data_IF_341607787644
#
_entry.id   IF_341607787644
#
_cell.length_a   1.000
_cell.length_b   1.000
_cell.length_c   1.000
_cell.angle_alpha   90.00
_cell.angle_beta   90.00
_cell.angle_gamma   90.00
#
_symmetry.space_group_name_H-M   'P 1'
#
loop_
_entity.id
_entity.type
_entity.pdbx_description
1 polymer ?
#
# COMPACT_ATOMS: atom_id res chain seq x y z
N UNK A 1 25.97 100.53 7.45
CA UNK A 1 24.63 100.63 6.32
C UNK A 1 25.01 99.30 5.24
N UNK A 2 23.89 98.74 5.64
CA UNK A 2 23.31 97.42 4.52
C UNK A 2 23.69 98.18 2.80
N UNK A 3 23.58 97.30 2.12
CA UNK A 3 22.84 95.49 1.67
C UNK A 3 23.32 95.21 0.50
N UNK A 4 23.48 93.88 0.51
CA UNK A 4 23.81 92.94 -0.64
C UNK A 4 23.54 93.27 -2.02
N UNK A 5 24.18 92.42 -2.73
CA UNK A 5 23.63 91.56 -3.72
C UNK A 5 24.55 90.23 -4.50
N UNK A 6 23.46 89.49 -4.25
CA UNK A 6 23.96 88.25 -4.13
C UNK A 6 23.86 87.31 -5.84
N UNK A 7 24.52 86.82 -6.73
CA UNK A 7 24.22 86.32 -8.03
C UNK A 7 24.52 85.05 -8.02
N UNK A 8 24.02 83.50 -8.03
CA UNK A 8 23.54 82.41 -8.66
C UNK A 8 24.74 82.16 -9.29
N UNK A 9 25.47 81.28 -8.76
CA UNK A 9 25.84 79.38 -9.13
C UNK A 9 25.42 78.36 -9.17
N UNK A 10 25.05 77.72 -10.33
CA UNK A 10 24.15 76.85 -11.03
C UNK A 10 24.32 75.57 -9.97
N UNK A 11 23.14 74.38 -8.97
CA UNK A 11 22.93 73.44 -9.42
C UNK A 11 22.27 72.82 -10.18
N UNK A 12 23.54 72.21 -11.00
CA UNK A 12 23.10 71.17 -12.53
C UNK A 12 22.82 69.50 -11.54
N UNK A 13 21.97 69.46 -11.28
CA UNK A 13 21.24 67.87 -10.39
C UNK A 13 20.50 67.20 -11.84
N UNK A 14 21.64 66.15 -12.71
CA UNK A 14 21.38 65.37 -13.71
C UNK A 14 20.65 64.63 -13.58
N UNK A 15 18.87 64.91 -13.33
CA UNK A 15 17.89 63.41 -12.68
C UNK A 15 17.83 62.82 -14.58
N UNK A 16 18.82 62.02 -14.60
CA UNK A 16 18.57 61.33 -15.58
C UNK A 16 17.26 59.91 -15.43
N UNK A 17 16.33 60.36 -15.61
CA UNK A 17 14.85 59.95 -15.88
C UNK A 17 14.92 58.47 -16.07
N UNK A 18 15.24 57.28 -15.30
CA UNK A 18 15.19 55.67 -15.53
C UNK A 18 14.08 55.31 -16.14
N UNK A 19 14.12 55.51 -17.39
CA UNK A 19 12.79 54.88 -18.06
C UNK A 19 12.85 53.55 -18.12
N UNK A 20 12.92 52.60 -17.42
CA UNK A 20 13.19 51.32 -16.75
C UNK A 20 12.40 51.09 -15.98
N UNK A 21 11.99 51.25 -14.93
CA UNK A 21 11.28 50.94 -13.34
C UNK A 21 10.08 50.32 -14.03
N UNK A 22 9.26 50.88 -14.70
CA UNK A 22 7.50 50.55 -14.51
C UNK A 22 7.84 49.18 -15.34
N UNK A 23 8.65 48.71 -16.48
CA UNK A 23 8.56 47.38 -16.67
C UNK A 23 9.21 45.94 -16.04
N UNK A 24 10.44 47.20 -15.14
CA UNK A 24 10.77 45.99 -14.01
C UNK A 24 9.87 45.96 -12.65
N UNK A 25 8.62 46.73 -13.05
CA UNK A 25 7.65 46.33 -11.45
C UNK A 25 6.66 45.39 -12.12
N UNK A 26 6.23 45.21 -13.44
CA UNK A 26 5.59 44.18 -14.88
C UNK A 26 6.06 43.18 -14.27
N UNK A 27 7.18 42.98 -14.74
CA UNK A 27 7.62 41.52 -14.66
C UNK A 27 7.90 41.24 -13.42
N UNK A 28 7.88 41.60 -12.36
CA UNK A 28 7.91 41.10 -10.74
C UNK A 28 6.60 40.26 -10.76
N UNK A 29 5.43 42.04 -10.82
CA UNK A 29 4.21 41.07 -10.86
C UNK A 29 3.65 40.09 -11.31
N UNK A 30 4.14 40.12 -13.05
CA UNK A 30 3.46 38.72 -13.77
C UNK A 30 4.82 37.57 -12.28
N UNK A 31 5.67 37.74 -12.77
CA UNK A 31 6.54 36.06 -12.26
C UNK A 31 5.93 35.90 -10.35
N UNK A 32 5.57 36.85 -9.97
CA UNK A 32 4.93 36.88 -8.47
C UNK A 32 3.31 35.79 -8.86
N UNK A 33 2.20 36.39 -9.83
CA UNK A 33 0.93 35.95 -10.65
C UNK A 33 1.44 34.89 -10.98
N UNK A 34 2.55 34.55 -11.83
CA UNK A 34 2.59 32.56 -12.34
C UNK A 34 3.27 32.22 -11.47
N UNK A 35 3.51 32.16 -10.24
CA UNK A 35 4.43 31.28 -9.13
C UNK A 35 3.18 31.25 -8.27
N UNK A 36 2.33 31.75 -7.99
CA UNK A 36 0.99 31.83 -7.50
C UNK A 36 -0.06 30.85 -7.97
N UNK A 37 0.02 31.43 -8.91
CA UNK A 37 -0.98 30.66 -9.86
C UNK A 37 -0.34 28.84 -9.57
N UNK A 38 0.61 28.61 -10.02
CA UNK A 38 0.84 27.47 -10.26
C UNK A 38 0.95 26.71 -9.34
N UNK A 39 1.48 27.17 -7.81
CA UNK A 39 1.46 26.29 -6.64
C UNK A 39 -0.31 26.34 -6.14
N UNK A 40 -1.44 27.37 -6.30
CA UNK A 40 -2.78 26.96 -6.10
C UNK A 40 -2.90 25.68 -6.93
N UNK A 41 -2.55 25.62 -8.14
CA UNK A 41 -2.97 24.71 -9.45
C UNK A 41 -2.35 23.29 -8.86
N UNK A 42 -1.38 23.28 -8.40
CA UNK A 42 -0.37 22.02 -7.64
C UNK A 42 -0.98 21.54 -6.66
N UNK A 43 -1.64 22.05 -5.35
CA UNK A 43 -1.99 22.33 -4.24
C UNK A 43 -3.50 21.82 -4.33
N UNK A 44 -4.40 22.01 -5.09
CA UNK A 44 -5.47 21.96 -5.57
C UNK A 44 -6.23 20.61 -6.23
N UNK A 45 -4.49 20.57 -6.96
CA UNK A 45 -4.35 18.81 -7.27
C UNK A 45 -4.31 17.45 -6.77
N UNK A 46 -3.66 18.39 -5.71
CA UNK A 46 -3.54 16.63 -4.90
C UNK A 46 -4.48 16.65 -3.90
N UNK A 47 -5.47 17.68 -3.68
CA UNK A 47 -6.63 17.28 -2.76
C UNK A 47 -7.27 15.93 -3.25
N UNK A 48 -7.78 16.06 -4.41
CA UNK A 48 -8.75 15.00 -4.83
C UNK A 48 -7.91 13.34 -4.92
N UNK A 49 -6.62 13.51 -5.72
CA UNK A 49 -5.40 12.20 -5.48
C UNK A 49 -5.21 11.76 -3.96
N UNK A 50 -5.05 12.55 -2.94
CA UNK A 50 -5.02 12.12 -1.31
C UNK A 50 -6.55 11.59 -0.66
N UNK A 51 -7.63 12.00 -1.34
CA UNK A 51 -8.60 11.52 -0.48
C UNK A 51 -9.40 10.53 -1.58
N UNK A 52 -9.26 10.24 -2.79
CA UNK A 52 -9.45 9.26 -3.53
C UNK A 52 -8.74 7.90 -3.12
N UNK A 53 -7.67 8.09 -2.67
CA UNK A 53 -6.19 6.80 -2.29
C UNK A 53 -6.47 6.92 -0.93
N UNK A 54 -7.36 7.35 0.16
CA UNK A 54 -7.18 7.06 1.84
C UNK A 54 -9.17 6.28 1.61
N UNK A 55 -9.62 6.27 0.39
CA UNK A 55 -10.83 5.47 0.33
C UNK A 55 -10.36 4.37 -0.03
N UNK A 56 -9.63 3.83 -1.00
CA UNK A 56 -9.39 2.98 -1.77
C UNK A 56 -8.71 1.95 -0.27
N UNK A 57 -7.68 2.93 0.09
CA UNK A 57 -6.88 2.31 1.25
C UNK A 57 -8.05 1.67 2.47
N UNK A 58 -9.17 2.20 3.03
CA UNK A 58 -10.30 2.08 4.02
C UNK A 58 -10.89 1.04 3.04
N UNK A 59 -11.32 0.91 2.37
CA UNK A 59 -11.88 0.24 1.03
C UNK A 59 -11.03 -1.36 1.54
N UNK A 60 -9.78 -1.35 1.04
CA UNK A 60 -8.60 -2.56 1.54
C UNK A 60 -8.81 -3.12 3.24
N UNK A 61 -8.86 -2.36 3.58
CA UNK A 61 -8.53 -2.28 4.75
C UNK A 61 -9.63 -3.08 5.17
N UNK A 62 -11.00 -2.86 4.76
CA UNK A 62 -12.36 -3.58 5.27
C UNK A 62 -12.42 -4.99 4.70
N UNK A 63 -11.71 -4.52 3.50
CA UNK A 63 -11.67 -6.44 2.85
C UNK A 63 -10.72 -7.42 3.90
N UNK A 64 -9.54 -6.94 3.81
CA UNK A 64 -8.74 -7.31 4.70
C UNK A 64 -9.53 -8.10 6.07
N UNK A 65 -10.26 -7.16 6.90
CA UNK A 65 -10.90 -7.38 8.05
C UNK A 65 -11.44 -8.30 7.98
N UNK A 66 -12.65 -8.51 6.45
CA UNK A 66 -13.58 -9.66 6.76
C UNK A 66 -12.96 -10.88 6.30
N UNK A 67 -11.51 -10.66 5.64
CA UNK A 67 -11.03 -11.97 5.37
C UNK A 67 -10.41 -12.49 6.76
N UNK A 68 -10.01 -11.72 7.51
CA UNK A 68 -10.03 -12.23 8.99
C UNK A 68 -10.76 -12.38 9.54
N UNK A 69 -12.37 -12.10 9.68
CA UNK A 69 -13.46 -12.65 10.49
C UNK A 69 -13.48 -13.66 9.65
N UNK A 70 -13.77 -13.96 8.33
CA UNK A 70 -13.99 -15.28 7.45
C UNK A 70 -13.15 -16.51 8.33
N UNK A 71 -11.65 -16.46 8.40
CA UNK A 71 -10.46 -17.30 7.97
C UNK A 71 -10.94 -17.48 9.53
N UNK A 72 -11.27 -16.49 10.75
CA UNK A 72 -11.22 -17.33 12.08
C UNK A 72 -12.52 -18.49 12.20
N UNK A 73 -14.41 -17.80 11.77
CA UNK A 73 -14.91 -18.93 11.48
C UNK A 73 -14.44 -20.17 11.07
N UNK A 74 -13.85 -20.02 10.00
CA UNK A 74 -13.53 -21.38 9.46
C UNK A 74 -12.56 -22.20 10.01
N UNK A 75 -11.39 -21.53 10.72
CA UNK A 75 -10.39 -22.01 11.38
C UNK A 75 -11.19 -22.50 12.41
N UNK A 76 -12.52 -21.90 13.52
CA UNK A 76 -12.67 -22.88 14.76
C UNK A 76 -13.62 -23.70 14.39
N UNK A 77 -14.31 -23.92 12.94
CA UNK A 77 -14.89 -24.52 12.60
C UNK A 77 -14.02 -26.07 12.17
N UNK A 78 -12.62 -26.03 11.33
CA UNK A 78 -12.36 -27.27 11.12
C UNK A 78 -11.11 -27.76 12.48
N UNK A 79 -11.37 -27.28 13.43
CA UNK A 79 -11.03 -27.61 15.02
C UNK A 79 -11.88 -28.48 15.36
N UNK A 80 -13.09 -27.59 15.78
CA UNK A 80 -14.26 -28.48 15.93
C UNK A 80 -14.95 -29.69 15.21
N UNK A 81 -14.68 -29.48 14.11
CA UNK A 81 -15.23 -30.61 13.21
C UNK A 81 -14.30 -31.48 13.71
N UNK A 82 -12.84 -31.55 14.26
CA UNK A 82 -11.54 -32.42 13.87
C UNK A 82 -10.98 -32.48 12.49
N UNK A 83 -11.50 -31.72 12.02
CA UNK A 83 -10.93 -31.70 10.32
C UNK A 83 -9.40 -31.31 10.24
N UNK A 84 -8.86 -30.59 11.06
CA UNK A 84 -7.59 -30.04 11.67
C UNK A 84 -7.32 -30.37 13.02
N UNK A 85 -6.58 -30.82 13.51
CA UNK A 85 -5.64 -31.39 15.00
C UNK A 85 -4.70 -30.15 15.42
N UNK A 86 -4.00 -29.20 14.16
CA UNK A 86 -2.84 -28.43 14.49
C UNK A 86 -3.03 -27.85 13.08
N UNK A 87 -2.16 -26.74 13.23
CA UNK A 87 -1.94 -25.85 11.95
C UNK A 87 -1.21 -26.49 11.37
N UNK A 88 -0.07 -27.95 11.72
CA UNK A 88 0.99 -28.21 10.90
C UNK A 88 0.40 -29.10 9.59
N UNK A 89 1.39 -28.54 8.69
CA UNK A 89 0.96 -28.94 7.25
C UNK A 89 0.13 -27.58 6.65
N UNK A 90 -0.52 -26.52 7.30
CA UNK A 90 -1.45 -25.65 6.11
C UNK A 90 -0.99 -24.52 5.96
N UNK A 91 0.26 -24.32 6.52
CA UNK A 91 1.42 -23.40 5.85
C UNK A 91 1.23 -23.06 4.47
N UNK A 92 1.43 -21.84 4.19
CA UNK A 92 1.93 -21.51 3.36
C UNK A 92 3.10 -21.10 2.88
N UNK A 93 3.74 -22.90 1.79
CA UNK A 93 5.40 -23.00 2.01
C UNK A 93 5.55 -23.28 0.40
N UNK A 94 7.00 -23.45 0.03
CA UNK A 94 7.54 -23.77 -1.13
C UNK A 94 6.98 -23.06 -2.50
N UNK A 95 6.23 -21.61 -2.01
CA UNK A 95 6.26 -20.90 -3.46
C UNK A 95 7.17 -19.93 -3.86
N UNK A 96 8.38 -19.95 -3.27
CA UNK A 96 9.48 -19.47 -3.84
C UNK A 96 10.66 -20.40 -3.43
N UNK A 97 11.98 -20.24 -4.39
CA UNK A 97 13.13 -21.30 -4.63
C UNK A 97 13.66 -21.29 -2.54
N UNK A 98 12.95 -20.69 -2.11
CA UNK A 98 13.92 -21.16 -0.31
C UNK A 98 12.74 -20.80 0.53
N UNK A 99 11.35 -20.79 0.12
CA UNK A 99 10.29 -20.68 1.14
C UNK A 99 9.66 -19.33 1.25
N UNK A 100 8.44 -19.41 1.25
CA UNK A 100 7.66 -17.68 1.61
C UNK A 100 7.98 -17.73 3.12
N UNK A 101 7.99 -18.50 3.89
CA UNK A 101 7.76 -18.05 5.55
C UNK A 101 9.08 -18.09 6.16
N UNK A 102 10.00 -18.54 5.29
CA UNK A 102 11.84 -18.56 5.86
C UNK A 102 12.61 -17.10 5.81
N UNK A 103 12.77 -16.43 6.43
CA UNK A 103 13.03 -14.88 6.70
C UNK A 103 14.75 -15.24 6.47
N UNK A 104 15.77 -16.16 6.25
CA UNK A 104 16.63 -16.35 6.12
C UNK A 104 17.23 -17.68 5.54
N UNK A 105 18.14 -17.08 4.72
CA UNK A 105 18.44 -18.59 3.71
C UNK A 105 19.54 -19.67 4.42
N UNK A 106 19.27 -20.85 4.93
CA UNK A 106 20.00 -21.63 5.74
C UNK A 106 20.40 -21.22 7.10
N UNK A 107 19.13 -20.41 7.30
CA UNK A 107 19.72 -20.00 8.48
C UNK A 107 20.77 -18.91 9.12
N UNK A 108 21.19 -18.28 7.77
CA UNK A 108 22.60 -17.33 8.35
C UNK A 108 22.21 -15.94 7.85
N UNK A 109 21.67 -14.72 9.06
CA UNK A 109 21.66 -13.33 8.91
C UNK A 109 21.81 -12.81 8.34
N UNK A 110 23.38 -13.00 7.63
CA UNK A 110 24.35 -12.57 6.30
C UNK A 110 23.78 -12.81 5.17
N UNK A 111 22.59 -13.80 4.76
CA UNK A 111 22.18 -13.82 3.76
C UNK A 111 20.12 -14.11 3.42
N UNK A 112 20.01 -12.95 3.70
CA UNK A 112 18.50 -12.58 3.92
C UNK A 112 17.59 -12.81 2.88
N UNK A 113 16.72 -13.91 2.78
CA UNK A 113 15.70 -14.37 1.34
C UNK A 113 15.09 -13.29 1.25
N UNK A 114 14.75 -13.13 0.04
CA UNK A 114 14.50 -12.17 -1.01
C UNK A 114 13.25 -12.38 -0.94
N UNK A 115 12.55 -13.84 -0.84
CA UNK A 115 11.77 -14.60 -1.34
C UNK A 115 10.43 -14.62 -0.02
N UNK A 116 11.29 -13.82 1.08
CA UNK A 116 10.51 -14.10 2.55
C UNK A 116 9.24 -12.47 2.28
N UNK A 117 7.45 -13.67 2.45
CA UNK A 117 6.60 -12.57 2.68
C UNK A 117 6.75 -11.42 2.89
N UNK A 118 7.42 -10.98 3.99
CA UNK A 118 7.59 -9.18 4.85
C UNK A 118 8.64 -8.70 3.59
N UNK A 119 9.31 -9.15 2.39
CA UNK A 119 10.19 -8.46 1.80
C UNK A 119 9.28 -8.46 0.55
N UNK A 120 8.06 -8.98 0.21
CA UNK A 120 7.33 -8.96 -0.97
C UNK A 120 6.04 -8.19 -0.65
N UNK A 121 5.88 -7.41 -1.77
CA UNK A 121 4.77 -6.36 -1.84
C UNK A 121 3.59 -7.38 -2.45
N UNK A 122 2.27 -7.37 -2.25
CA UNK A 122 0.96 -7.70 -1.90
C UNK A 122 0.43 -7.76 -3.58
N UNK A 123 0.98 -7.54 -4.49
CA UNK A 123 0.74 -7.58 -5.54
C UNK A 123 1.93 -8.75 -6.15
N UNK A 124 3.31 -8.51 -6.01
CA UNK A 124 4.25 -9.94 -5.87
C UNK A 124 3.81 -11.21 -5.21
N UNK A 125 3.18 -11.40 -4.06
CA UNK A 125 2.48 -12.40 -3.37
C UNK A 125 1.86 -13.17 -4.15
N UNK A 126 0.40 -12.00 -4.24
CA UNK A 126 -0.56 -12.52 -5.31
C UNK A 126 -0.44 -13.26 -6.29
N UNK A 127 0.70 -12.51 -7.19
CA UNK A 127 1.07 -13.18 -8.10
C UNK A 127 2.02 -14.75 -8.29
N UNK A 128 2.31 -14.71 -7.04
CA UNK A 128 3.36 -15.59 -7.04
C UNK A 128 2.12 -17.35 -6.69
N UNK A 129 1.07 -16.66 -5.85
CA UNK A 129 0.03 -17.62 -5.85
C UNK A 129 -1.12 -17.99 -6.91
N UNK A 130 -1.25 -16.86 -7.91
CA UNK A 130 -1.53 -17.19 -8.92
C UNK A 130 -1.10 -16.38 -10.09
N UNK A 131 0.10 -17.17 -10.75
CA UNK A 131 1.22 -16.95 -11.74
C UNK A 131 0.51 -16.49 -13.49
N UNK A 132 -0.59 -17.25 -13.30
CA UNK A 132 -1.05 -17.25 -14.89
C UNK A 132 -2.29 -16.27 -14.77
N UNK A 133 -3.17 -16.00 -14.05
CA UNK A 133 -4.21 -14.36 -13.47
C UNK A 133 -5.67 -15.43 -14.07
N UNK A 134 -5.75 -16.40 -13.86
CA UNK A 134 -7.17 -17.09 -13.92
C UNK A 134 -8.01 -16.87 -12.92
N UNK A 135 -7.54 -16.55 -11.74
CA UNK A 135 -8.55 -16.80 -10.65
C UNK A 135 -8.59 -17.63 -9.34
N UNK A 136 -7.79 -18.63 -10.24
CA UNK A 136 -7.17 -20.10 -8.75
C UNK A 136 -6.11 -19.59 -9.07
N UNK A 137 -5.87 -20.07 -7.08
CA UNK A 137 -4.32 -20.35 -6.97
C UNK A 137 -3.90 -21.76 -7.47
N UNK A 138 -2.60 -21.51 -8.07
CA UNK A 138 -1.54 -22.52 -8.60
C UNK A 138 -0.67 -23.04 -7.17
N UNK A 139 -1.33 -22.72 -5.93
CA UNK A 139 -0.34 -23.57 -5.20
C UNK A 139 -1.52 -24.94 -4.25
N UNK A 140 -0.65 -25.86 -3.43
CA UNK A 140 -1.59 -26.61 -2.69
C UNK A 140 -3.46 -25.84 -1.79
N UNK A 141 -4.29 -26.50 -2.60
CA UNK A 141 -5.55 -25.51 -1.70
C UNK A 141 -5.54 -25.91 -0.38
N UNK A 142 -5.17 -27.40 0.67
CA UNK A 142 -4.36 -26.90 1.74
C UNK A 142 -3.64 -25.86 2.64
N UNK A 143 -3.02 -25.40 1.91
CA UNK A 143 -2.44 -23.89 2.22
C UNK A 143 -2.87 -23.05 2.10
N UNK A 144 -3.87 -22.42 1.40
CA UNK A 144 -4.80 -21.32 1.20
C UNK A 144 -6.41 -21.50 2.00
N UNK A 145 -6.40 -20.33 2.72
CA UNK A 145 -7.69 -20.47 3.60
C UNK A 145 -8.63 -20.25 2.51
N UNK A 146 -8.38 -18.50 1.94
CA UNK A 146 -9.26 -17.96 1.28
C UNK A 146 -8.06 -17.56 -0.06
N UNK A 147 -8.64 -17.43 -1.32
CA UNK A 147 -7.89 -17.15 -2.09
C UNK A 147 -9.05 -15.99 -3.04
N UNK A 148 -8.57 -15.01 -2.94
CA UNK A 148 -8.92 -13.95 -3.93
C UNK A 148 -10.57 -13.98 -3.82
N UNK A 149 -11.19 -13.99 -2.32
CA UNK A 149 -12.88 -14.55 -2.78
C UNK A 149 -13.26 -12.87 -2.53
N UNK A 150 -14.40 -12.35 -2.84
CA UNK A 150 -14.78 -11.54 -3.31
C UNK A 150 -15.57 -11.30 -1.74
N UNK A 151 -15.56 -9.97 -1.65
CA UNK A 151 -15.84 -9.13 0.33
C UNK A 151 -17.85 -9.38 0.02
N UNK A 152 -18.29 -9.27 -1.01
CA UNK A 152 -20.13 -9.61 -0.93
C UNK A 152 -20.24 -10.76 -2.28
N UNK A 153 -20.45 -11.82 -1.58
CA UNK A 153 -21.15 -13.04 -2.53
C UNK A 153 -22.32 -12.32 -2.92
N UNK A 154 -22.30 -12.67 -4.35
CA UNK A 154 -24.00 -11.70 -4.54
C UNK A 154 -24.44 -13.37 -5.32
N UNK A 155 -26.03 -13.69 -4.41
CA UNK A 155 -26.94 -14.98 -4.87
C UNK A 155 -26.70 -15.20 -6.65
N UNK A 156 -26.65 -13.79 -7.08
CA UNK A 156 -27.05 -14.17 -8.28
C UNK A 156 -25.76 -14.52 -9.73
N UNK A 157 -25.05 -15.18 -8.69
CA UNK A 157 -23.45 -15.51 -9.55
C UNK A 157 -22.78 -14.56 -10.21
N UNK A 158 -23.03 -13.35 -10.19
CA UNK A 158 -22.23 -12.22 -10.95
C UNK A 158 -21.25 -11.74 -9.33
N UNK A 159 -19.64 -12.72 -9.30
CA UNK A 159 -18.98 -12.23 -8.58
C UNK A 159 -18.70 -10.74 -8.98
N UNK A 160 -18.50 -10.02 -7.65
CA UNK A 160 -17.71 -8.69 -7.76
C UNK A 160 -16.19 -9.01 -7.25
N UNK A 161 -15.40 -8.61 -7.69
CA UNK A 161 -14.08 -8.90 -7.88
C UNK A 161 -13.19 -7.57 -7.55
N UNK A 162 -14.04 -6.40 -6.81
CA UNK A 162 -13.86 -5.12 -6.95
C UNK A 162 -13.31 -4.93 -5.66
N UNK A 163 -13.37 -5.65 -4.46
CA UNK A 163 -12.95 -5.94 -2.97
C UNK A 163 -12.74 -7.58 -3.08
N UNK A 164 -11.30 -8.05 -2.95
CA UNK A 164 -11.52 -9.11 -2.37
C UNK A 164 -10.29 -9.61 -1.29
N UNK A 165 -10.73 -10.20 -0.54
CA UNK A 165 -9.69 -11.01 0.45
C UNK A 165 -8.61 -12.30 0.10
N UNK A 166 -7.63 -12.34 0.38
CA UNK A 166 -6.61 -13.22 0.53
C UNK A 166 -6.22 -14.07 1.79
N UNK A 167 -6.18 -15.16 2.12
CA UNK A 167 -5.74 -15.53 3.90
C UNK A 167 -5.09 -16.57 3.41
N UNK A 168 -3.89 -16.63 4.03
CA UNK A 168 -3.18 -17.99 4.56
C UNK A 168 -2.39 -17.84 5.76
N UNK A 169 -1.78 -18.89 6.10
CA UNK A 169 -0.83 -19.13 7.29
C UNK A 169 0.70 -18.86 6.88
N UNK A 170 1.16 -18.89 7.86
CA UNK A 170 2.30 -18.66 7.75
C UNK A 170 3.40 -19.07 9.46
N UNK A 171 4.00 -20.38 9.56
CA UNK A 171 4.85 -20.46 10.88
C UNK A 171 5.87 -19.04 11.36
N UNK A 172 5.65 -19.19 12.02
CA UNK A 172 6.32 -17.49 12.60
C UNK A 172 7.80 -18.43 13.12
N UNK A 173 8.18 -19.19 13.39
CA UNK A 173 8.94 -20.24 14.05
C UNK A 173 9.71 -20.63 12.57
N UNK A 174 9.23 -20.64 11.37
CA UNK A 174 10.18 -21.14 10.27
C UNK A 174 11.54 -20.90 9.79
N UNK A 175 12.22 -21.14 9.65
CA UNK A 175 13.72 -20.96 9.46
C UNK A 175 14.57 -20.25 10.65
N UNK A 176 14.09 -20.78 12.16
CA UNK A 176 14.91 -20.44 13.06
C UNK A 176 15.97 -21.07 14.01
N UNK A 177 15.47 -22.48 13.58
CA UNK A 177 16.28 -23.43 13.66
C UNK A 177 16.28 -24.34 14.59
N UNK A 178 14.73 -23.52 15.63
CA UNK A 178 14.28 -24.99 16.30
C UNK A 178 13.06 -25.64 15.80
N UNK A 179 12.47 -26.46 16.21
CA UNK A 179 11.34 -27.03 16.30
C UNK A 179 10.03 -26.07 15.95
N UNK A 180 9.45 -26.23 15.12
CA UNK A 180 8.10 -25.36 15.67
C UNK A 180 7.16 -25.77 16.55
N UNK A 181 6.39 -25.08 16.91
CA UNK A 181 5.15 -25.13 18.20
C UNK A 181 4.13 -25.34 16.94
N UNK A 182 3.35 -26.22 16.79
CA UNK A 182 2.08 -26.44 15.78
C UNK A 182 1.02 -25.77 15.99
N UNK A 183 0.97 -25.01 17.06
CA UNK A 183 -0.09 -24.45 18.30
C UNK A 183 -0.10 -22.97 17.92
N UNK A 184 0.73 -22.68 17.51
CA UNK A 184 0.73 -21.04 16.71
C UNK A 184 0.81 -21.13 15.44
N UNK A 185 0.74 -19.91 14.85
CA UNK A 185 0.45 -19.95 13.43
C UNK A 185 0.83 -17.88 13.43
N UNK A 186 1.18 -17.28 12.41
CA UNK A 186 0.56 -16.25 12.14
C UNK A 186 -0.09 -15.78 10.73
N UNK A 187 -1.48 -15.66 11.04
CA UNK A 187 -2.51 -15.91 10.10
C UNK A 187 -2.22 -14.47 9.28
N UNK A 188 -2.11 -14.42 7.19
CA UNK A 188 -1.90 -13.19 6.48
C UNK A 188 -3.08 -12.57 6.11
N UNK A 189 -3.52 -11.59 6.01
CA UNK A 189 -4.82 -11.25 5.17
C UNK A 189 -4.80 -10.52 4.33
N UNK A 190 -4.41 -10.25 3.14
CA UNK A 190 -4.25 -9.04 2.13
C UNK A 190 -5.60 -9.12 1.80
N UNK A 191 -6.22 -7.80 1.87
CA UNK A 191 -7.55 -7.10 1.16
C UNK A 191 -7.02 -6.04 -0.28
N UNK A 192 -7.65 -6.55 -0.89
CA UNK A 192 -7.65 -5.88 -2.42
C UNK A 192 -8.24 -4.84 -3.05
N UNK A 193 -8.24 -3.81 -3.37
CA UNK A 193 -9.18 -2.48 -4.13
C UNK A 193 -8.95 -3.08 -5.74
N UNK A 194 -9.41 -3.51 -6.47
CA UNK A 194 -9.65 -3.14 -8.08
C UNK A 194 -10.27 -2.23 -8.64
N UNK A 195 -9.81 -1.89 -9.61
CA UNK A 195 -10.73 -0.83 -10.52
C UNK A 195 -12.18 -0.80 -11.27
N UNK A 196 -12.27 -2.35 -11.26
CA UNK A 196 -13.44 -2.65 -12.10
C UNK A 196 -13.65 -4.32 -11.69
N UNK A 197 -14.55 -5.02 -11.82
CA UNK A 197 -15.24 -5.98 -11.10
C UNK A 197 -14.38 -7.43 -11.38
N UNK A 198 -13.36 -6.77 -12.71
CA UNK A 198 -12.52 -8.68 -13.25
C UNK A 198 -11.67 -8.81 -11.89
N UNK A 199 -11.15 -10.32 -11.77
CA UNK A 199 -10.04 -10.02 -11.04
C UNK A 199 -8.52 -9.93 -12.13
N UNK A 200 -8.54 -9.91 -12.82
CA UNK A 200 -7.08 -9.22 -13.90
C UNK A 200 -7.79 -7.82 -13.93
N UNK A 201 -8.52 -6.89 -13.19
CA UNK A 201 -8.58 -5.65 -13.35
C UNK A 201 -7.33 -5.04 -12.61
N UNK A 202 -7.40 -3.75 -12.85
CA UNK A 202 -5.85 -2.79 -12.14
C UNK A 202 -5.91 -3.01 -10.51
N UNK A 203 -4.66 -3.51 -9.67
CA UNK A 203 -5.32 -3.18 -8.18
C UNK A 203 -4.77 -1.74 -8.08
N UNK A 204 -5.67 -1.08 -6.85
CA UNK A 204 -5.92 0.35 -6.71
C UNK A 204 -5.08 0.48 -5.40
N UNK A 205 -5.46 -0.73 -4.54
CA UNK A 205 -4.94 -0.66 -3.10
C UNK A 205 -4.96 -1.92 -2.33
N UNK A 206 -3.97 -1.90 -1.71
CA UNK A 206 -4.11 -3.43 -0.91
C UNK A 206 -3.87 -2.86 0.50
N UNK A 207 -4.09 -3.83 1.42
CA UNK A 207 -4.23 -3.56 2.93
C UNK A 207 -3.64 -5.05 3.31
N UNK A 208 -2.85 -5.43 4.10
CA UNK A 208 -2.02 -6.39 4.86
C UNK A 208 -2.28 -6.30 6.22
N UNK A 209 -2.80 -7.65 6.61
CA UNK A 209 -3.24 -7.81 8.06
C UNK A 209 -2.45 -8.54 8.86
N UNK A 210 -1.27 -9.14 9.95
CA UNK A 210 -0.78 -10.10 10.19
C UNK A 210 -0.84 -10.16 11.69
N UNK A 211 -1.54 -11.34 11.90
CA UNK A 211 -2.35 -11.60 13.22
C UNK A 211 -1.65 -12.91 13.94
N UNK A 212 -1.06 -13.08 15.01
CA UNK A 212 -0.60 -14.09 15.73
C UNK A 212 -2.04 -14.85 16.38
N UNK A 213 -2.28 -16.52 15.93
CA UNK A 213 -3.33 -16.57 16.87
C UNK A 213 -2.60 -18.23 17.45
N UNK A 214 -3.77 -18.80 17.95
CA UNK A 214 -3.52 -19.68 18.78
C UNK A 214 -4.35 -20.89 18.99
N UNK A 215 -4.18 -22.17 18.73
CA UNK A 215 -5.05 -23.10 18.57
C UNK A 215 -5.59 -23.30 20.13
N UNK A 216 -6.81 -24.16 19.91
CA UNK A 216 -7.96 -23.81 20.96
C UNK A 216 -7.48 -25.33 21.56
N UNK A 217 -7.38 -25.03 22.97
CA UNK A 217 -6.88 -26.12 23.78
C UNK A 217 -7.72 -27.28 23.59
#
# INVERSE_FOLDING_TARGET
>A
MYIFSFSSSRKLINLKERRGSGLIVVILVLAFMLAVGVTVLVVSSTGPKVSSAMRFQEEAFNAAEAGFNAARVALEEFFLSRQWSSFSGHYLTGVTQYGIDIPFINNDLSKPNPGYFRRLTDEQILNLLDPNHDGVADVAADQLIFFEEPFNRQQSGNNDYRLTYTVFLIDDEAGTGGPSDPKDVLMVCIGVVRSGPRITDKILATCRLEIGLEAPD
#
